data_IF_856054774504
#
_entry.id   IF_856054774504
#
_cell.length_a   1.000
_cell.length_b   1.000
_cell.length_c   1.000
_cell.angle_alpha   90.00
_cell.angle_beta   90.00
_cell.angle_gamma   90.00
#
_symmetry.space_group_name_H-M   'P 1'
#
loop_
_entity.id
_entity.type
_entity.pdbx_description
1 polymer ?
#
# COMPACT_ATOMS: atom_id res chain seq x y z
N UNK A 1 -4.46 -3.16 -18.88
CA UNK A 1 -3.10 -2.95 -18.11
C UNK A 1 -1.89 -2.17 -19.08
N UNK A 2 -1.97 -3.08 -20.60
CA UNK A 2 -0.55 -2.25 -20.87
C UNK A 2 -1.20 -1.08 -22.10
N UNK A 3 -2.70 -0.78 -22.29
CA UNK A 3 -2.87 0.77 -22.27
C UNK A 3 -2.55 1.79 -21.61
N UNK A 4 -1.82 1.85 -20.22
CA UNK A 4 -1.42 2.71 -19.43
C UNK A 4 0.13 2.66 -19.49
N UNK A 5 0.75 1.89 -20.26
CA UNK A 5 2.32 1.96 -20.82
C UNK A 5 2.88 2.93 -20.95
N UNK A 6 2.02 3.72 -21.68
CA UNK A 6 2.71 5.49 -21.79
C UNK A 6 2.49 5.96 -20.47
N UNK A 7 1.46 6.22 -20.13
CA UNK A 7 1.03 7.25 -18.81
C UNK A 7 2.33 6.70 -17.44
N UNK A 8 2.73 5.15 -17.54
CA UNK A 8 3.83 4.75 -16.40
C UNK A 8 5.22 5.24 -16.94
N UNK A 9 5.14 4.75 -18.00
CA UNK A 9 6.51 5.49 -18.77
C UNK A 9 7.07 7.03 -18.34
N UNK A 10 5.55 7.78 -18.78
CA UNK A 10 5.64 9.07 -18.25
C UNK A 10 6.15 9.60 -16.82
N UNK A 11 4.98 9.12 -16.28
CA UNK A 11 5.54 9.15 -14.53
C UNK A 11 6.84 8.88 -13.92
N UNK A 12 6.82 7.20 -14.50
CA UNK A 12 8.81 7.01 -14.07
C UNK A 12 9.94 8.25 -14.97
N UNK A 13 9.77 8.62 -15.80
CA UNK A 13 10.65 9.85 -16.48
C UNK A 13 10.75 10.80 -15.80
N UNK A 14 9.06 11.26 -14.96
CA UNK A 14 9.12 12.25 -13.91
C UNK A 14 9.71 11.98 -12.02
N UNK A 15 10.17 10.41 -12.36
CA UNK A 15 10.78 10.21 -11.13
C UNK A 15 9.86 9.80 -9.95
N UNK A 16 8.76 9.27 -10.62
CA UNK A 16 7.40 8.70 -9.40
C UNK A 16 6.75 7.80 -10.71
N UNK A 17 7.14 6.47 -10.65
CA UNK A 17 6.42 5.74 -11.73
C UNK A 17 5.29 5.44 -11.27
N UNK A 18 4.00 5.29 -12.06
CA UNK A 18 2.61 5.14 -11.34
C UNK A 18 1.83 5.39 -12.58
N UNK A 19 0.65 4.56 -12.40
CA UNK A 19 -0.36 4.36 -13.69
C UNK A 19 -1.89 4.18 -12.61
N UNK A 20 -2.92 5.01 -12.82
CA UNK A 20 -4.69 4.78 -12.79
C UNK A 20 -5.52 3.87 -13.11
N UNK A 21 -6.04 3.43 -13.39
CA UNK A 21 -7.07 2.85 -14.07
C UNK A 21 -8.78 2.71 -13.30
N UNK A 22 -9.45 3.65 -13.69
CA UNK A 22 -10.41 3.42 -13.41
C UNK A 22 -11.63 2.86 -14.02
N UNK A 23 -13.07 2.19 -13.05
CA UNK A 23 -13.27 1.09 -13.61
C UNK A 23 -12.74 -0.02 -13.77
N UNK A 24 -11.84 -0.38 -12.69
CA UNK A 24 -10.74 -1.65 -13.04
C UNK A 24 -11.45 -2.95 -12.87
N UNK A 25 -12.71 -3.23 -11.56
CA UNK A 25 -13.39 -4.41 -11.77
C UNK A 25 -14.83 -4.11 -12.52
N UNK A 26 -15.73 -4.92 -12.77
CA UNK A 26 -17.01 -5.32 -12.97
C UNK A 26 -17.28 -4.18 -11.31
N UNK A 27 -18.47 -3.48 -11.81
CA UNK A 27 -19.12 -2.60 -10.31
C UNK A 27 -19.75 -3.76 -9.73
N UNK A 28 -20.10 -4.70 -9.96
CA UNK A 28 -20.91 -5.78 -8.73
C UNK A 28 -19.83 -5.86 -8.17
N UNK A 29 -18.84 -6.77 -8.40
CA UNK A 29 -17.35 -7.07 -7.80
C UNK A 29 -16.93 -6.52 -7.14
N UNK A 30 -16.73 -4.99 -7.46
CA UNK A 30 -16.35 -3.83 -6.64
C UNK A 30 -17.32 -3.49 -5.27
N UNK A 31 -18.50 -3.63 -5.58
CA UNK A 31 -19.76 -3.44 -4.22
C UNK A 31 -19.75 -4.57 -3.58
N UNK A 32 -19.53 -5.44 -3.83
CA UNK A 32 -19.29 -6.91 -3.13
C UNK A 32 -17.38 -6.71 -1.95
N UNK A 33 -16.66 -6.41 -2.57
CA UNK A 33 -15.42 -6.19 -1.72
C UNK A 33 -16.00 -5.62 -0.99
N UNK A 34 -16.17 -4.10 -1.34
CA UNK A 34 -16.74 -3.01 -0.05
C UNK A 34 -17.83 -3.45 0.76
N UNK A 35 -18.52 -4.34 0.95
CA UNK A 35 -19.75 -4.95 1.43
C UNK A 35 -18.57 -5.84 2.47
N UNK A 36 -18.52 -6.70 2.03
CA UNK A 36 -16.93 -7.88 2.77
C UNK A 36 -16.16 -7.05 3.48
N UNK A 37 -15.65 -5.85 3.43
CA UNK A 37 -15.11 -5.09 3.95
C UNK A 37 -15.56 -5.03 5.17
N UNK A 38 -16.67 -4.39 5.26
CA UNK A 38 -17.96 -3.53 6.46
C UNK A 38 -18.14 -4.92 7.14
N UNK A 39 -18.34 -5.98 6.42
CA UNK A 39 -19.00 -7.15 7.41
C UNK A 39 -17.49 -7.90 7.60
N UNK A 40 -16.61 -7.66 7.75
CA UNK A 40 -15.55 -8.43 7.74
C UNK A 40 -15.10 -8.87 9.25
N UNK A 41 -14.60 -10.06 10.00
CA UNK A 41 -14.65 -9.91 11.49
C UNK A 41 -13.88 -9.55 12.24
N UNK A 42 -14.64 -8.76 13.50
CA UNK A 42 -14.04 -7.50 13.81
C UNK A 42 -12.84 -8.23 14.80
N UNK A 43 -12.77 -9.46 14.81
CA UNK A 43 -11.28 -9.89 15.80
C UNK A 43 -10.25 -9.61 14.76
N UNK A 44 -10.64 -9.79 13.68
CA UNK A 44 -9.09 -9.45 12.77
C UNK A 44 -8.48 -8.81 12.30
N UNK A 45 -9.17 -7.20 12.86
CA UNK A 45 -8.37 -6.66 12.05
C UNK A 45 -7.18 -5.47 13.32
N UNK A 46 -6.38 -5.32 12.46
CA UNK A 46 -5.29 -4.40 13.25
C UNK A 46 -5.47 -3.30 13.34
N UNK A 47 -5.32 -2.39 14.25
CA UNK A 47 -5.15 -0.74 14.35
C UNK A 47 -3.42 -0.67 14.20
N UNK A 48 -3.39 0.33 13.16
CA UNK A 48 -1.84 1.05 12.86
C UNK A 48 -1.80 1.86 13.29
N UNK A 49 -1.45 2.99 14.20
CA UNK A 49 -1.34 4.26 14.63
C UNK A 49 -0.09 4.51 14.74
N UNK A 50 0.63 5.45 14.10
CA UNK A 50 2.32 5.99 13.93
C UNK A 50 2.46 6.99 13.16
N UNK A 51 3.23 8.04 13.76
CA UNK A 51 3.65 9.45 13.50
C UNK A 51 2.28 10.35 13.02
N UNK A 52 0.99 10.09 13.78
CA UNK A 52 0.01 10.75 13.64
C UNK A 52 -1.52 10.10 12.64
N UNK A 53 -0.67 8.94 12.39
CA UNK A 53 -1.62 8.47 11.35
C UNK A 53 -2.31 7.13 11.89
N UNK A 54 -3.52 7.12 11.58
CA UNK A 54 -4.66 5.97 11.99
C UNK A 54 -4.62 4.91 10.99
N UNK A 55 -4.91 3.81 10.73
CA UNK A 55 -4.97 3.20 9.86
C UNK A 55 -5.63 1.76 10.17
N UNK A 56 -6.92 1.24 9.72
CA UNK A 56 -6.98 -0.27 10.28
C UNK A 56 -6.71 -1.26 8.76
N UNK A 57 -6.72 -2.00 9.11
CA UNK A 57 -5.66 -3.23 8.46
C UNK A 57 -6.54 -5.30 8.57
N UNK A 58 -6.72 -5.41 7.65
CA UNK A 58 -7.46 -6.75 7.48
C UNK A 58 -6.94 -7.72 6.63
N UNK A 59 -6.07 -8.50 6.83
CA UNK A 59 -4.98 -9.73 5.35
C UNK A 59 -5.70 -10.85 5.07
N UNK A 60 -7.00 -11.32 6.22
CA UNK A 60 -7.42 -12.76 6.40
C UNK A 60 -8.40 -12.96 5.10
N UNK A 61 -7.96 -11.95 3.75
CA UNK A 61 -8.94 -12.39 2.37
C UNK A 61 -9.25 -13.72 2.14
N UNK A 62 -8.87 -14.78 2.19
CA UNK A 62 -9.25 -16.03 2.65
C UNK A 62 -10.49 -17.02 2.69
N UNK A 63 -10.71 -16.04 3.92
CA UNK A 63 -12.21 -16.57 4.51
C UNK A 63 -13.03 -16.07 4.02
N UNK A 64 -13.04 -14.56 2.71
CA UNK A 64 -13.86 -13.76 2.28
C UNK A 64 -14.15 -13.95 0.81
N UNK A 65 -15.44 -14.92 0.26
CA UNK A 65 -15.34 -15.60 -0.76
C UNK A 65 -14.82 -14.13 -1.85
N UNK A 66 -15.58 -13.09 -2.15
CA UNK A 66 -15.06 -11.92 -3.06
C UNK A 66 -14.01 -11.48 -3.31
N UNK A 67 -12.99 -11.00 -2.18
CA UNK A 67 -11.96 -10.91 -1.45
C UNK A 67 -10.79 -11.94 -2.49
N UNK A 68 -10.92 -13.07 -1.54
CA UNK A 68 -10.14 -14.39 -2.01
C UNK A 68 -10.43 -14.38 -3.24
N UNK A 69 -11.38 -14.50 -3.97
CA UNK A 69 -11.16 -14.53 -5.49
C UNK A 69 -10.39 -13.10 -6.21
N UNK A 70 -11.07 -11.86 -5.69
CA UNK A 70 -10.20 -10.94 -6.51
C UNK A 70 -8.60 -11.11 -6.41
N UNK A 71 -8.21 -11.67 -5.28
CA UNK A 71 -6.57 -11.39 -4.64
C UNK A 71 -5.74 -12.73 -5.08
N UNK A 72 -6.57 -13.71 -5.09
CA UNK A 72 -5.78 -14.97 -5.37
C UNK A 72 -5.96 -15.36 -6.85
N UNK A 73 -7.12 -15.59 -7.27
CA UNK A 73 -7.65 -16.09 -8.81
C UNK A 73 -7.33 -15.03 -9.81
N UNK A 74 -7.54 -13.26 -9.47
CA UNK A 74 -7.28 -12.29 -10.35
C UNK A 74 -5.77 -11.80 -9.94
N UNK A 75 -5.68 -11.33 -8.82
CA UNK A 75 -4.28 -10.30 -8.96
C UNK A 75 -2.89 -10.90 -8.06
N UNK A 76 -3.03 -11.97 -8.39
CA UNK A 76 -1.92 -13.13 -7.90
C UNK A 76 -1.56 -14.26 -9.25
N UNK A 77 -2.65 -14.10 -10.18
CA UNK A 77 -2.71 -14.77 -11.33
C UNK A 77 -1.48 -14.73 -12.62
N UNK A 78 -1.18 -15.71 -12.82
CA UNK A 78 -0.19 -15.31 -14.07
C UNK A 78 -0.24 -14.68 -14.65
N UNK A 79 -1.88 -14.44 -15.33
CA UNK A 79 -2.42 -13.45 -16.50
C UNK A 79 -1.95 -12.12 -15.90
N UNK A 80 -2.77 -11.66 -14.97
CA UNK A 80 -2.04 -10.46 -14.19
C UNK A 80 -0.90 -10.09 -13.83
N UNK A 81 0.38 -10.92 -12.99
CA UNK A 81 1.33 -10.58 -12.87
C UNK A 81 2.38 -10.51 -14.85
N UNK A 82 1.89 -11.37 -15.56
CA UNK A 82 2.47 -10.77 -16.88
C UNK A 82 1.67 -9.73 -17.88
N UNK A 83 0.64 -9.08 -17.49
CA UNK A 83 0.34 -7.80 -17.70
C UNK A 83 0.83 -6.69 -17.01
N UNK A 84 0.73 -6.70 -15.95
CA UNK A 84 1.80 -5.90 -15.02
C UNK A 84 3.19 -5.69 -15.41
N UNK A 85 4.26 -6.92 -15.99
CA UNK A 85 5.05 -6.77 -16.31
C UNK A 85 5.30 -6.37 -17.83
N UNK A 86 4.52 -6.26 -18.44
CA UNK A 86 4.56 -5.82 -19.76
C UNK A 86 4.12 -4.32 -19.84
N UNK A 87 3.34 -3.77 -18.84
CA UNK A 87 2.92 -2.54 -18.78
C UNK A 87 4.19 -1.59 -18.15
N UNK A 88 5.07 -2.08 -17.20
CA UNK A 88 5.71 -1.59 -16.44
C UNK A 88 7.11 -1.66 -16.73
N UNK A 89 7.65 -2.74 -17.41
CA UNK A 89 8.73 -3.46 -17.87
C UNK A 89 9.78 -3.85 -16.86
N UNK A 90 9.18 -4.32 -15.75
CA UNK A 90 9.80 -4.99 -14.42
C UNK A 90 9.34 -6.60 -14.76
N UNK A 91 10.15 -7.47 -14.81
CA UNK A 91 10.20 -8.65 -15.05
C UNK A 91 10.50 -9.72 -13.93
N UNK A 92 10.07 -10.74 -13.81
CA UNK A 92 10.09 -11.75 -12.96
C UNK A 92 9.10 -11.32 -11.29
N UNK A 93 8.09 -11.19 -11.53
CA UNK A 93 7.16 -10.31 -10.27
C UNK A 93 6.67 -11.37 -9.56
N UNK A 94 6.51 -11.16 -8.48
CA UNK A 94 5.97 -12.31 -7.36
C UNK A 94 4.81 -11.97 -6.43
N UNK A 95 3.68 -12.28 -6.53
CA UNK A 95 2.82 -11.92 -5.11
C UNK A 95 2.81 -12.64 -3.57
N UNK A 96 2.75 -11.67 -3.08
CA UNK A 96 2.59 -12.25 -1.89
C UNK A 96 1.42 -12.66 -1.39
N UNK A 97 1.32 -13.86 -0.98
CA UNK A 97 0.16 -15.15 -0.80
C UNK A 97 -0.06 -14.78 0.82
N UNK A 98 0.96 -14.14 1.89
CA UNK A 98 0.62 -14.29 2.75
C UNK A 98 -0.30 -12.65 3.18
N UNK A 99 -0.38 -11.68 2.27
CA UNK A 99 -0.77 -10.23 2.59
C UNK A 99 -0.24 -9.16 3.55
N UNK A 100 1.76 -9.43 3.78
CA UNK A 100 1.73 -9.03 4.71
C UNK A 100 2.25 -7.20 4.57
N UNK A 101 1.36 -6.23 5.77
CA UNK A 101 1.24 -5.22 5.05
C UNK A 101 -0.07 -4.70 3.99
N UNK A 102 -0.64 -5.70 3.72
CA UNK A 102 -1.49 -5.53 2.71
C UNK A 102 -2.86 -6.16 3.12
N UNK A 103 -3.63 -6.33 1.66
CA UNK A 103 -5.44 -6.86 1.95
C UNK A 103 -6.40 -5.51 2.46
N UNK A 104 -7.15 -5.52 3.10
CA UNK A 104 -7.96 -4.29 3.35
C UNK A 104 -7.41 -3.10 4.25
N UNK A 105 -7.71 -2.07 4.17
CA UNK A 105 -7.20 -0.83 4.83
C UNK A 105 -8.59 0.11 4.88
N UNK A 106 -8.27 0.60 5.97
CA UNK A 106 -9.35 1.93 6.31
C UNK A 106 -8.98 2.77 6.75
N UNK A 107 -8.82 3.93 6.34
CA UNK A 107 -8.64 5.39 7.41
C UNK A 107 -10.03 6.06 7.65
N UNK A 108 -10.30 6.42 8.66
CA UNK A 108 -11.61 6.83 9.28
C UNK A 108 -11.49 8.24 8.57
N UNK A 109 -12.60 9.43 8.91
CA UNK A 109 -12.73 10.63 9.49
C UNK A 109 -11.88 11.17 10.21
N UNK A 110 -11.30 12.38 9.86
CA UNK A 110 -10.56 13.14 10.60
C UNK A 110 -8.98 12.14 10.17
N UNK A 111 -8.49 11.26 9.67
CA UNK A 111 -7.33 10.25 9.45
C UNK A 111 -6.63 11.22 8.82
N UNK A 112 -5.47 10.65 8.71
CA UNK A 112 -4.14 11.11 8.12
C UNK A 112 -3.55 9.99 7.54
N UNK A 113 -2.76 9.74 6.98
CA UNK A 113 -1.67 9.21 6.49
C UNK A 113 -0.20 9.81 6.37
N UNK A 114 0.68 9.69 7.43
CA UNK A 114 1.89 10.83 7.26
C UNK A 114 2.88 10.51 6.08
N UNK A 115 3.72 11.65 5.57
CA UNK A 115 4.77 11.46 4.61
C UNK A 115 5.67 10.32 5.00
N UNK A 116 5.74 9.61 3.91
CA UNK A 116 6.42 8.57 4.69
C UNK A 116 7.32 7.66 3.07
N UNK A 117 8.41 6.37 3.66
CA UNK A 117 8.81 5.88 2.20
C UNK A 117 8.03 4.92 2.73
N UNK A 118 7.67 3.66 1.61
CA UNK A 118 7.14 2.74 2.05
C UNK A 118 8.45 1.28 2.26
N UNK A 119 8.16 0.33 3.26
CA UNK A 119 8.96 -0.85 3.36
C UNK A 119 9.15 -1.27 1.96
N UNK A 120 10.35 -1.45 1.56
CA UNK A 120 10.92 -2.54 0.91
C UNK A 120 11.56 -4.27 0.72
N UNK A 121 11.24 -4.71 2.05
CA UNK A 121 11.49 -5.82 2.17
C UNK A 121 10.85 -6.95 2.83
N UNK A 122 9.96 -7.99 2.30
CA UNK A 122 9.29 -8.93 2.97
C UNK A 122 10.43 -9.84 3.45
N UNK A 123 11.10 -9.50 4.93
CA UNK A 123 11.42 -11.06 5.72
C UNK A 123 11.00 -12.75 5.47
N UNK A 124 9.80 -12.30 5.69
CA UNK A 124 9.18 -13.96 5.70
C UNK A 124 9.43 -14.47 4.31
N UNK A 125 9.47 -13.87 2.88
CA UNK A 125 9.60 -14.20 1.54
C UNK A 125 10.84 -14.23 0.92
N UNK A 126 11.49 -13.73 1.65
CA UNK A 126 13.03 -12.95 1.34
C UNK A 126 13.32 -12.50 0.32
N UNK A 127 12.13 -11.42 -0.12
CA UNK A 127 11.84 -10.74 -1.69
C UNK A 127 12.17 -8.85 -1.32
N UNK A 128 12.39 -8.42 -2.72
CA UNK A 128 12.46 -6.88 -2.53
C UNK A 128 11.04 -6.72 -2.90
N UNK A 129 10.49 -5.63 -2.28
CA UNK A 129 9.06 -5.12 -2.76
C UNK A 129 8.98 -4.45 -3.91
N UNK A 130 8.86 -4.50 -5.03
CA UNK A 130 8.87 -3.26 -5.99
C UNK A 130 7.62 -2.67 -6.61
N UNK A 131 6.32 -2.80 -6.46
CA UNK A 131 5.15 -2.69 -6.56
C UNK A 131 4.46 -2.89 -5.74
N UNK A 132 3.90 -1.55 -5.18
CA UNK A 132 2.30 -1.18 -4.81
C UNK A 132 1.14 -0.98 -5.36
N UNK A 133 -0.14 -1.59 -5.08
CA UNK A 133 -0.96 -1.59 -5.74
C UNK A 133 -2.21 -0.93 -4.47
N UNK A 134 -3.42 -0.64 -4.88
CA UNK A 134 -4.37 0.15 -4.05
C UNK A 134 -5.41 0.03 -4.97
N UNK A 135 -6.71 -0.75 -4.90
CA UNK A 135 -7.85 -0.73 -5.44
C UNK A 135 -9.09 0.13 -4.26
N UNK A 136 -9.35 1.36 -4.30
CA UNK A 136 -10.48 2.04 -3.88
C UNK A 136 -11.85 1.56 -4.09
N UNK A 137 -12.16 1.21 -2.88
CA UNK A 137 -13.88 0.45 -2.92
C UNK A 137 -14.94 1.40 -2.07
N UNK A 138 -14.53 2.38 -1.76
CA UNK A 138 -15.89 2.92 -1.01
C UNK A 138 -16.73 3.06 -2.22
N UNK A 139 -17.61 3.46 -2.21
CA UNK A 139 -18.89 3.64 -2.64
C UNK A 139 -19.36 5.05 -2.87
N UNK A 140 -19.61 5.96 -4.07
CA UNK A 140 -19.73 7.66 -4.08
C UNK A 140 -18.84 8.05 -3.51
N UNK A 141 -17.74 8.22 -3.27
CA UNK A 141 -16.62 8.60 -2.61
C UNK A 141 -16.40 9.80 -3.49
N UNK A 142 -16.18 10.74 -3.01
CA UNK A 142 -16.06 12.53 -3.84
C UNK A 142 -14.54 13.16 -3.18
N UNK A 143 -14.06 13.86 -4.68
CA UNK A 143 -12.92 14.03 -4.23
C UNK A 143 -12.71 15.10 -3.09
N UNK A 144 -13.57 16.27 -2.86
CA UNK A 144 -13.78 17.26 -1.60
C UNK A 144 -13.63 16.04 -0.07
N UNK A 145 -13.89 15.11 -0.14
CA UNK A 145 -13.89 14.29 1.01
C UNK A 145 -11.96 14.34 1.46
N UNK A 146 -11.11 14.18 0.25
CA UNK A 146 -10.12 14.24 0.59
C UNK A 146 -9.99 12.85 0.58
N UNK A 147 -8.80 12.40 1.72
CA UNK A 147 -7.92 10.45 1.59
C UNK A 147 -7.00 10.94 0.02
N UNK A 148 -6.82 11.71 -0.22
CA UNK A 148 -5.91 11.53 -1.38
C UNK A 148 -4.81 10.60 -1.11
N UNK A 149 -4.25 9.85 -2.26
CA UNK A 149 -2.86 9.18 -2.20
C UNK A 149 -2.19 10.76 -2.91
N UNK A 150 -1.15 11.27 -1.93
CA UNK A 150 -0.58 12.25 -2.18
C UNK A 150 1.39 11.73 -2.03
N UNK A 151 1.89 12.06 -3.29
CA UNK A 151 2.94 11.97 -3.34
C UNK A 151 4.10 13.57 -3.61
N UNK A 152 5.45 13.73 -3.10
CA UNK A 152 5.69 14.79 -2.82
C UNK A 152 7.35 14.64 -3.36
N UNK A 153 8.12 15.38 -4.01
CA UNK A 153 9.48 16.14 -4.13
C UNK A 153 10.20 15.13 -2.94
N UNK A 154 10.19 15.48 -1.87
CA UNK A 154 10.98 14.92 -0.32
C UNK A 154 9.90 15.42 0.25
N UNK A 155 10.13 14.50 1.83
CA UNK A 155 9.16 14.84 2.49
C UNK A 155 8.93 16.24 3.25
N UNK A 156 7.54 16.57 3.05
CA UNK A 156 7.13 18.21 3.41
C UNK A 156 7.02 18.21 5.31
N UNK A 157 7.43 17.68 6.21
CA UNK A 157 7.26 17.30 7.13
C UNK A 157 9.32 17.63 7.96
N UNK A 158 9.97 17.93 6.84
CA UNK A 158 11.26 17.78 7.29
C UNK A 158 12.32 18.82 5.49
N UNK A 159 11.37 18.99 4.68
CA UNK A 159 11.87 20.04 3.43
C UNK A 159 11.06 20.98 3.01
N UNK A 160 11.10 22.31 3.61
CA UNK A 160 9.45 23.19 3.36
C UNK A 160 9.60 23.76 1.87
N UNK A 161 10.61 23.15 1.13
CA UNK A 161 10.50 23.34 -1.03
C UNK A 161 9.69 22.41 -1.25
N UNK A 162 9.31 21.01 -0.28
CA UNK A 162 9.31 19.80 -1.12
C UNK A 162 7.82 20.32 -1.64
N UNK A 163 7.45 19.89 -3.25
CA UNK A 163 5.98 19.95 -3.78
C UNK A 163 5.43 18.86 -3.97
N UNK A 164 4.03 19.21 -3.96
CA UNK A 164 3.11 17.98 -4.19
C UNK A 164 3.68 17.63 -5.73
N UNK A 165 4.07 16.55 -6.26
CA UNK A 165 4.04 15.90 -8.17
C UNK A 165 2.51 15.44 -7.96
N UNK A 166 1.85 14.47 -7.61
CA UNK A 166 0.81 13.75 -7.77
C UNK A 166 -0.02 13.56 -6.04
N UNK A 167 -1.38 13.96 -7.01
CA UNK A 167 -2.52 14.04 -5.81
C UNK A 167 -3.12 13.25 -6.05
N UNK A 168 -3.80 12.12 -6.24
CA UNK A 168 -4.73 10.75 -6.64
C UNK A 168 -6.21 10.59 -6.01
N UNK A 169 -7.15 10.97 -6.42
CA UNK A 169 -8.90 10.70 -5.30
C UNK A 169 -8.82 9.45 -5.02
N UNK A 170 -9.29 8.32 -4.11
CA UNK A 170 -9.42 7.60 -3.83
C UNK A 170 -10.81 7.15 -4.45
N UNK A 171 -11.41 7.70 -5.73
CA UNK A 171 -12.85 7.10 -6.27
C UNK A 171 -12.82 5.45 -6.26
N UNK A 172 -14.15 5.56 -6.12
CA UNK A 172 -14.92 3.74 -6.16
C UNK A 172 -14.48 3.47 -7.58
N UNK A 173 -13.52 1.83 -7.08
CA UNK A 173 -12.84 1.15 -8.43
C UNK A 173 -12.28 1.36 -9.09
N UNK A 174 -10.92 2.35 -8.63
CA UNK A 174 -9.70 3.09 -9.49
C UNK A 174 -8.79 1.94 -8.15
N UNK A 175 -8.04 1.71 -9.53
CA UNK A 175 -6.84 1.10 -9.12
C UNK A 175 -5.74 1.68 -9.33
N UNK A 176 -4.83 1.81 -8.34
CA UNK A 176 -3.34 2.62 -8.22
C UNK A 176 -2.60 2.14 -8.27
N UNK A 177 -1.42 1.66 -9.23
CA UNK A 177 -0.13 0.82 -9.12
C UNK A 177 0.87 2.05 -9.03
N UNK A 178 1.85 1.67 -7.97
CA UNK A 178 3.31 2.59 -8.29
C UNK A 178 4.51 1.89 -7.86
N UNK A 179 5.75 2.22 -8.88
CA UNK A 179 6.61 1.70 -8.40
C UNK A 179 7.38 1.88 -6.74
N UNK A 180 7.83 1.11 -6.24
CA UNK A 180 8.54 1.40 -4.99
C UNK A 180 10.21 1.36 -5.59
N UNK A 181 10.55 2.47 -5.32
CA UNK A 181 12.18 3.12 -6.15
C UNK A 181 12.76 3.67 -4.64
N UNK A 182 14.26 2.60 -4.39
CA UNK A 182 15.18 3.37 -3.19
C UNK A 182 14.99 5.10 -3.72
N UNK A 183 14.82 5.74 -2.26
CA UNK A 183 14.59 6.99 -2.00
C UNK A 183 13.88 7.71 -3.02
N UNK A 184 12.58 6.98 -3.61
CA UNK A 184 11.93 7.63 -4.33
C UNK A 184 10.88 8.39 -3.57
N UNK A 185 9.87 9.44 -4.50
CA UNK A 185 9.56 10.11 -3.56
C UNK A 185 8.54 9.85 -2.23
N UNK A 186 8.42 10.63 -1.71
CA UNK A 186 8.14 10.19 0.03
C UNK A 186 5.89 10.58 -0.47
N UNK A 187 5.28 9.96 -0.04
CA UNK A 187 4.08 9.72 -0.14
C UNK A 187 3.10 9.67 1.45
N UNK A 188 2.17 9.55 1.04
CA UNK A 188 1.45 9.88 2.48
C UNK A 188 -0.47 9.80 1.89
N UNK A 189 -1.06 10.56 2.54
CA UNK A 189 -2.90 10.11 2.26
C UNK A 189 -2.99 11.33 2.56
N UNK A 190 -3.57 12.40 2.19
CA UNK A 190 -4.54 13.75 2.73
C UNK A 190 -5.50 13.38 3.93
N UNK A 191 -5.67 14.27 4.87
CA UNK A 191 -7.07 14.13 5.86
C UNK A 191 -8.27 13.91 4.87
N UNK A 192 -8.60 12.53 5.66
CA UNK A 192 -10.08 12.16 5.50
C UNK A 192 -11.26 12.80 6.20
N UNK A 193 -12.07 13.65 5.38
CA UNK A 193 -12.55 14.49 5.88
C UNK A 193 -14.71 13.81 5.20
N UNK A 194 -14.71 12.95 5.51
CA UNK A 194 -15.90 12.10 4.79
C UNK A 194 -17.07 12.45 6.04
N UNK A 195 -18.84 12.69 5.22
CA UNK A 195 -19.69 12.32 6.30
C UNK A 195 -19.61 11.40 6.99
N UNK A 196 -20.30 11.34 8.41
CA UNK A 196 -19.71 10.55 9.22
C UNK A 196 -20.75 9.34 8.69
N UNK A 197 -22.06 9.03 8.40
CA UNK A 197 -22.49 8.10 7.74
C UNK A 197 -21.81 7.35 6.54
N UNK A 198 -20.34 7.70 6.04
CA UNK A 198 -19.82 7.04 5.33
C UNK A 198 -18.76 6.72 6.29
N UNK A 199 -18.04 5.28 6.31
CA UNK A 199 -17.32 4.09 7.09
C UNK A 199 -16.00 4.71 7.07
N UNK A 200 -15.26 5.29 6.13
CA UNK A 200 -14.15 5.73 5.72
C UNK A 200 -13.51 5.63 4.71
N UNK A 201 -12.28 5.92 3.96
CA UNK A 201 -11.84 5.94 2.95
C UNK A 201 -10.87 4.29 2.87
N UNK A 202 -12.34 3.03 2.19
CA UNK A 202 -11.37 1.99 1.96
C UNK A 202 -11.02 1.19 0.54
N UNK A 203 -9.63 0.76 1.06
CA UNK A 203 -9.13 0.00 -0.60
C UNK A 203 -8.97 -1.08 0.00
N UNK A 204 -8.30 -2.01 -0.92
CA UNK A 204 -7.93 -3.27 -0.54
C UNK A 204 -6.25 -3.12 -1.53
N UNK A 205 -5.15 -3.70 -0.75
CA UNK A 205 -4.09 -3.46 -1.25
C UNK A 205 -3.47 -4.79 -1.33
N UNK A 206 -2.14 -4.52 -2.62
CA UNK A 206 -1.64 -5.67 -2.96
C UNK A 206 -0.17 -5.46 -3.27
N UNK A 207 0.66 -6.51 -2.95
CA UNK A 207 2.28 -6.07 -3.33
C UNK A 207 2.68 -7.43 -4.13
N UNK A 208 3.87 -6.12 -4.73
CA UNK A 208 4.64 -7.18 -5.83
C UNK A 208 5.71 -7.65 -5.55
N UNK A 209 6.70 -8.24 -5.59
CA UNK A 209 8.10 -8.36 -5.41
C UNK A 209 8.73 -8.96 -6.19
N UNK A 210 10.22 -8.73 -6.43
CA UNK A 210 11.12 -9.51 -7.30
C UNK A 210 12.31 -10.21 -6.54
N UNK A 211 12.70 -11.56 -7.03
CA UNK A 211 14.06 -12.11 -6.14
C UNK A 211 14.90 -11.51 -6.56
N UNK A 212 16.03 -11.18 -5.54
CA UNK A 212 17.31 -11.09 -6.33
C UNK A 212 18.39 -12.23 -5.09
N UNK A 213 19.87 -11.98 -5.65
CA UNK A 213 20.11 -13.31 -5.38
C UNK A 213 20.63 -11.97 -3.89
N UNK A 214 20.76 -11.18 -4.01
CA UNK A 214 20.93 -10.38 -1.98
C UNK A 214 20.21 -9.06 -2.19
N UNK A 215 19.90 -8.65 -0.81
CA UNK A 215 19.56 -7.34 -0.72
C UNK A 215 20.54 -6.62 -1.64
N UNK A 216 19.65 -5.31 -2.32
CA UNK A 216 20.42 -4.36 -2.82
C UNK A 216 21.59 -3.51 -1.32
N UNK A 217 22.62 -3.47 -2.19
CA UNK A 217 23.60 -2.49 -1.16
C UNK A 217 22.80 -1.28 -1.26
N UNK A 218 22.22 -0.39 -1.67
CA UNK A 218 22.06 0.45 -2.48
C UNK A 218 20.78 0.92 -2.01
N UNK A 219 19.96 0.16 -1.21
CA UNK A 219 18.87 0.11 -0.84
C UNK A 219 18.89 -0.61 0.20
N UNK A 220 19.14 -1.13 1.35
CA UNK A 220 19.04 -2.57 2.27
C UNK A 220 17.79 -2.32 2.65
N UNK A 221 17.33 -3.44 3.03
CA UNK A 221 16.17 -3.99 3.23
C UNK A 221 15.63 -2.90 4.65
N UNK A 222 14.07 -2.16 4.64
CA UNK A 222 13.68 -1.35 5.42
C UNK A 222 12.73 -1.30 5.69
N UNK A 223 11.69 -0.42 6.71
CA UNK A 223 10.64 -0.91 6.64
C UNK A 223 10.02 0.24 6.37
N UNK A 224 8.73 0.81 6.78
CA UNK A 224 8.87 2.39 6.26
C UNK A 224 8.82 3.31 6.84
N UNK A 225 9.39 4.36 6.81
CA UNK A 225 10.42 5.18 7.35
C UNK A 225 9.31 6.49 7.61
N UNK A 226 8.84 6.87 8.58
CA UNK A 226 8.34 8.78 8.75
C UNK A 226 9.27 9.84 9.33
N UNK A 227 9.04 10.48 8.80
CA UNK A 227 9.60 12.10 9.10
C UNK A 227 11.12 12.00 8.97
N UNK A 228 12.63 12.33 9.73
CA UNK A 228 13.77 12.37 8.93
C UNK A 228 14.31 10.79 9.69
N UNK A 229 15.60 10.43 9.06
CA UNK A 229 16.82 9.80 9.86
C UNK A 229 16.21 9.06 10.70
N UNK A 230 16.24 10.15 12.08
CA UNK A 230 16.11 10.11 13.27
C UNK A 230 15.15 8.94 13.49
N UNK A 231 13.72 8.99 13.23
CA UNK A 231 12.94 7.96 13.09
C UNK A 231 12.90 6.71 12.51
N UNK A 232 14.34 6.63 12.36
CA UNK A 232 14.56 5.15 11.63
C UNK A 232 13.71 4.27 12.27
N UNK A 233 12.87 3.19 11.99
CA UNK A 233 11.89 2.14 12.06
C UNK A 233 12.81 1.94 13.42
N UNK A 234 14.03 1.50 13.86
CA UNK A 234 14.73 0.98 14.37
C UNK A 234 14.54 2.06 15.90
N UNK A 235 14.53 3.05 16.09
CA UNK A 235 14.11 4.09 17.29
C UNK A 235 12.48 3.51 17.28
N UNK A 236 11.41 3.59 16.52
CA UNK A 236 9.94 3.63 16.86
C UNK A 236 9.79 2.54 17.02
N UNK A 237 10.52 1.53 16.96
CA UNK A 237 10.57 0.16 18.01
C UNK A 237 10.80 -0.30 19.25
N UNK A 238 12.06 0.31 19.00
CA UNK A 238 12.58 0.23 20.73
C UNK A 238 11.63 1.45 21.31
N UNK A 239 11.29 2.23 20.92
CA UNK A 239 10.19 3.04 21.61
C UNK A 239 8.38 2.52 21.96
N UNK A 240 8.30 1.39 21.30
CA UNK A 240 7.03 0.91 20.83
C UNK A 240 7.13 -0.59 21.45
N UNK A 241 7.93 -0.83 22.58
CA UNK A 241 8.56 -2.51 22.90
C UNK A 241 8.70 -3.51 21.72
N UNK A 242 9.34 -3.16 21.13
CA UNK A 242 10.13 -4.16 20.31
C UNK A 242 10.64 -5.50 20.90
N UNK A 243 10.18 -6.09 20.85
CA UNK A 243 10.42 -7.56 21.76
C UNK A 243 11.33 -8.45 20.61
N UNK A 244 12.19 -8.19 19.71
CA UNK A 244 12.41 -8.86 18.41
C UNK A 244 12.10 -9.83 17.65
N UNK A 245 10.21 -9.86 17.88
CA UNK A 245 9.58 -10.70 16.78
C UNK A 245 9.19 -9.46 15.79
N UNK A 246 9.08 -10.08 14.59
CA UNK A 246 8.92 -9.15 13.22
C UNK A 246 7.45 -9.46 13.75
N UNK A 247 6.27 -8.50 13.66
CA UNK A 247 5.43 -8.21 13.49
C UNK A 247 5.28 -7.61 12.31
N UNK A 248 4.29 -8.44 11.58
CA UNK A 248 4.11 -8.59 10.41
C UNK A 248 3.14 -6.77 10.39
N UNK A 249 3.09 -6.09 9.47
CA UNK A 249 2.35 -4.68 9.49
C UNK A 249 0.53 -4.88 9.80
N UNK A 250 0.22 -5.71 9.78
CA UNK A 250 -1.17 -6.43 9.87
C UNK A 250 -0.97 -6.92 11.69
N UNK A 251 0.17 -7.24 12.70
CA UNK A 251 -0.53 -6.79 13.99
C UNK A 251 0.55 -8.75 14.40
N UNK A 252 0.71 -9.27 13.33
CA UNK A 252 0.59 -11.42 13.09
C UNK A 252 2.36 -11.02 13.79
N UNK A 253 2.50 -11.66 14.57
CA UNK A 253 3.94 -12.49 15.02
C UNK A 253 4.38 -13.78 13.55
N UNK A 254 4.63 -13.36 12.85
CA UNK A 254 5.50 -14.39 11.74
C UNK A 254 6.75 -15.55 12.67
N UNK A 255 7.04 -15.34 13.85
CA UNK A 255 8.32 -15.93 14.25
C UNK A 255 9.55 -15.61 14.18
N UNK A 256 9.39 -14.62 13.48
CA UNK A 256 11.03 -14.02 13.09
C UNK A 256 11.53 -13.71 14.24
N UNK A 257 13.08 -13.99 15.15
CA UNK A 257 13.76 -13.32 15.57
C UNK A 257 14.55 -13.15 15.13
N UNK A 258 15.65 -11.61 14.85
CA UNK A 258 16.79 -11.14 14.16
C UNK A 258 17.51 -11.82 15.10
N UNK A 259 18.77 -12.75 14.15
CA UNK A 259 19.65 -13.06 14.96
C UNK A 259 20.28 -12.03 15.57
N UNK A 260 20.84 -12.15 16.75
CA UNK A 260 21.64 -11.18 17.68
C UNK A 260 23.35 -10.94 17.23
#
# INVERSE_FOLDING_TARGET
>A
MIQKKKEWEKTKAEGFARATIDNFLDEETCMKLYEECMNAPKGGWTVFTRAGSHMEEFNDLISLPTAHKVTYDIMHSGEFLYELEQMTGISGLLPDPHLVGAGYSILRNGTVLSPHYDFNWNDRLRLHRKLTSLLYITPNWKEEWGGHNVTWTANPELDPTAKIVESVAPLFNRFVISENVPKGPVHGVSKVECPNDVYGRCAIRFFYYISTSEPDKDNPPHRSTYKSNEYSHHKLHEEEHWDGHYVGQGGEDYGYKPKK
#
